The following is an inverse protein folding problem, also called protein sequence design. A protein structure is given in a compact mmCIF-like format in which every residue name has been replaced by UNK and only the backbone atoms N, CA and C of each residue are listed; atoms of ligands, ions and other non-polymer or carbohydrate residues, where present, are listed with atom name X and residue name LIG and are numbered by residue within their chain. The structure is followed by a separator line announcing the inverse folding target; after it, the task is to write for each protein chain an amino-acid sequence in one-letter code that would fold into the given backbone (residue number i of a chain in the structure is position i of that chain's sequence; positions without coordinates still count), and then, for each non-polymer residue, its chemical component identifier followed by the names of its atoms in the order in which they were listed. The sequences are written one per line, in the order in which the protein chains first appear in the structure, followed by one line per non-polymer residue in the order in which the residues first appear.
data_IF_981573417369
#
_entry.id   IF_981573417369
#
_cell.length_a   1.000
_cell.length_b   1.000
_cell.length_c   1.000
_cell.angle_alpha   90.00
_cell.angle_beta   90.00
_cell.angle_gamma   90.00
#
_symmetry.space_group_name_H-M   'P 1'
#
loop_
_entity.id
_entity.type
_entity.pdbx_description
1 polymer ?
#
# COMPACT_ATOMS: atom_id res chain seq x y z
N UNK A 1 -0.19 -32.89 -16.19
CA UNK A 1 0.82 -31.79 -16.60
C UNK A 1 1.20 -32.16 -17.63
N UNK A 2 1.07 -31.43 -18.98
CA UNK A 2 2.50 -30.65 -19.62
C UNK A 2 3.64 -30.48 -18.87
N UNK A 3 4.96 -31.24 -19.96
CA UNK A 3 6.01 -30.50 -19.33
C UNK A 3 6.30 -28.61 -19.64
N UNK A 4 5.56 -28.56 -20.49
CA UNK A 4 4.83 -27.44 -20.65
C UNK A 4 4.71 -26.52 -19.39
N UNK A 5 3.39 -26.94 -18.28
CA UNK A 5 2.72 -26.81 -17.66
C UNK A 5 3.13 -26.78 -16.01
N UNK A 6 4.43 -27.90 -15.98
CA UNK A 6 5.31 -28.04 -15.06
C UNK A 6 6.31 -26.97 -15.50
N UNK A 7 6.90 -26.34 -16.23
CA UNK A 7 7.86 -25.33 -15.84
C UNK A 7 7.20 -23.89 -15.72
N UNK A 8 6.21 -23.37 -16.16
CA UNK A 8 5.39 -22.46 -15.93
C UNK A 8 4.95 -22.67 -14.76
N UNK A 9 4.69 -23.68 -13.82
CA UNK A 9 4.69 -23.94 -12.33
C UNK A 9 5.82 -23.28 -11.91
N UNK A 10 6.54 -24.17 -12.41
CA UNK A 10 7.95 -23.34 -11.10
C UNK A 10 8.67 -22.61 -11.51
N UNK A 11 8.15 -21.23 -12.63
CA UNK A 11 8.51 -19.62 -13.16
C UNK A 11 7.39 -19.41 -11.61
N UNK A 12 6.23 -19.90 -11.50
CA UNK A 12 5.33 -19.08 -10.90
C UNK A 12 5.91 -19.09 -9.77
N UNK A 13 5.97 -20.41 -8.62
CA UNK A 13 6.36 -20.81 -7.56
C UNK A 13 7.89 -19.95 -7.23
N UNK A 14 8.72 -20.18 -8.00
CA UNK A 14 10.22 -19.00 -7.45
C UNK A 14 9.19 -17.21 -7.50
N UNK A 15 8.77 -16.80 -8.36
CA UNK A 15 8.49 -15.34 -8.68
C UNK A 15 7.64 -14.99 -7.05
N UNK A 16 6.48 -15.67 -7.21
CA UNK A 16 5.31 -16.04 -5.63
C UNK A 16 6.31 -15.71 -4.78
N UNK A 17 7.81 -16.64 -4.60
CA UNK A 17 8.51 -16.46 -3.63
C UNK A 17 9.18 -14.89 -3.72
N UNK A 18 9.79 -14.09 -4.16
CA UNK A 18 10.04 -13.05 -4.41
C UNK A 18 9.15 -11.86 -3.80
N UNK A 19 8.25 -12.03 -3.71
CA UNK A 19 6.83 -11.08 -3.94
C UNK A 19 7.53 -10.48 -4.64
N UNK A 20 6.52 -10.27 -6.14
CA UNK A 20 6.00 -9.68 -6.54
C UNK A 20 5.27 -8.46 -6.62
N UNK A 21 5.08 -7.24 -7.19
CA UNK A 21 3.82 -6.11 -6.85
C UNK A 21 2.68 -7.18 -7.91
N UNK A 22 1.45 -7.50 -7.43
CA UNK A 22 0.35 -7.79 -8.26
C UNK A 22 0.21 -7.72 -9.18
N UNK A 23 0.55 -6.42 -9.96
CA UNK A 23 0.28 -5.52 -11.15
C UNK A 23 1.47 -6.03 -12.22
N UNK A 24 2.83 -6.54 -11.35
CA UNK A 24 4.01 -7.21 -12.30
C UNK A 24 3.89 -8.47 -12.59
N UNK A 25 2.90 -8.97 -12.00
CA UNK A 25 3.29 -10.32 -11.73
C UNK A 25 3.63 -10.95 -12.97
N UNK A 26 2.27 -10.59 -13.92
CA UNK A 26 2.32 -11.01 -15.67
C UNK A 26 3.34 -10.72 -16.08
N UNK A 27 3.68 -9.51 -16.37
CA UNK A 27 5.01 -9.48 -17.09
C UNK A 27 6.62 -10.09 -16.67
N UNK A 28 6.42 -9.99 -15.53
CA UNK A 28 7.65 -10.74 -15.02
C UNK A 28 7.45 -12.54 -15.38
N UNK A 29 6.55 -13.41 -15.27
CA UNK A 29 5.83 -14.42 -15.92
C UNK A 29 6.60 -14.47 -17.40
N UNK A 30 6.51 -13.66 -18.12
CA UNK A 30 6.60 -13.10 -19.64
C UNK A 30 8.16 -13.17 -19.74
N UNK A 31 8.78 -12.35 -18.85
CA UNK A 31 10.20 -11.83 -18.80
C UNK A 31 10.59 -13.06 -18.76
N UNK A 32 10.80 -14.10 -17.60
CA UNK A 32 11.08 -15.13 -17.49
C UNK A 32 11.21 -16.78 -18.35
N UNK A 33 9.90 -16.56 -18.76
CA UNK A 33 9.54 -17.45 -20.13
C UNK A 33 10.50 -16.98 -21.35
N UNK A 34 10.54 -15.61 -21.38
CA UNK A 34 11.45 -15.59 -22.44
C UNK A 34 12.90 -15.68 -22.73
N UNK A 35 13.54 -15.72 -21.21
CA UNK A 35 14.75 -16.18 -20.79
C UNK A 35 15.24 -17.54 -20.44
N UNK A 36 14.02 -18.37 -21.15
CA UNK A 36 14.24 -19.41 -20.38
C UNK A 36 14.06 -20.44 -21.37
N UNK A 37 15.13 -21.61 -22.10
CA UNK A 37 14.83 -22.67 -22.83
C UNK A 37 14.59 -23.95 -22.21
N UNK A 38 13.81 -24.55 -22.67
CA UNK A 38 13.95 -25.81 -22.20
C UNK A 38 14.25 -27.15 -22.60
N UNK A 39 14.82 -27.73 -21.54
CA UNK A 39 16.26 -28.58 -21.80
C UNK A 39 14.64 -30.27 -21.71
N UNK A 40 16.05 -31.55 -22.13
CA UNK A 40 15.55 -32.60 -21.62
C UNK A 40 15.91 -33.29 -20.84
N UNK A 41 17.39 -32.50 -20.14
CA UNK A 41 18.25 -33.30 -19.07
C UNK A 41 17.41 -32.45 -17.70
N UNK A 42 17.41 -33.05 -16.59
CA UNK A 42 17.15 -32.39 -15.17
C UNK A 42 18.28 -30.87 -15.20
N UNK A 43 17.43 -29.59 -14.31
CA UNK A 43 16.39 -29.33 -14.29
C UNK A 43 15.09 -29.11 -15.22
N UNK A 44 14.94 -29.89 -16.25
CA UNK A 44 13.94 -29.67 -17.43
C UNK A 44 13.96 -28.01 -17.89
N UNK A 45 14.71 -27.32 -17.87
CA UNK A 45 14.82 -26.18 -18.53
C UNK A 45 16.53 -25.39 -18.14
N UNK A 46 17.16 -24.20 -19.31
CA UNK A 46 18.23 -23.61 -19.30
C UNK A 46 17.84 -22.45 -19.44
N UNK A 47 18.58 -21.49 -18.50
CA UNK A 47 18.61 -19.81 -18.69
C UNK A 47 18.99 -19.18 -19.90
N UNK A 48 18.79 -18.81 -21.08
CA UNK A 48 19.37 -18.14 -21.84
C UNK A 48 19.59 -16.98 -22.14
N UNK A 49 20.64 -15.97 -22.78
CA UNK A 49 20.52 -14.70 -22.78
C UNK A 49 19.44 -14.07 -24.39
N UNK A 50 19.93 -12.87 -24.55
CA UNK A 50 19.21 -12.31 -25.95
C UNK A 50 19.61 -13.28 -26.84
N UNK A 51 20.83 -13.52 -27.22
CA UNK A 51 21.38 -14.65 -28.29
C UNK A 51 20.73 -16.16 -28.63
N UNK A 52 20.11 -16.23 -27.61
CA UNK A 52 19.57 -17.95 -27.36
C UNK A 52 21.04 -18.35 -26.75
N UNK A 53 22.50 -18.03 -26.22
CA UNK A 53 23.10 -18.87 -25.30
C UNK A 53 22.78 -18.97 -24.00
N UNK A 54 23.59 -20.00 -23.47
CA UNK A 54 23.24 -20.39 -22.22
C UNK A 54 23.74 -19.60 -21.15
N UNK A 55 23.17 -18.99 -20.15
CA UNK A 55 24.03 -17.90 -19.03
C UNK A 55 24.41 -18.76 -17.86
N UNK A 56 25.67 -18.52 -17.81
CA UNK A 56 26.09 -19.13 -16.63
C UNK A 56 26.46 -17.86 -15.49
N UNK A 57 27.07 -18.07 -14.07
CA UNK A 57 26.86 -17.10 -13.31
C UNK A 57 28.22 -18.01 -12.59
N UNK A 58 29.57 -16.95 -11.77
CA UNK A 58 30.40 -17.63 -11.25
C UNK A 58 30.71 -17.33 -10.07
N UNK A 59 30.86 -19.21 -9.38
CA UNK A 59 31.01 -19.02 -7.76
C UNK A 59 31.96 -20.08 -7.27
N UNK A 60 32.51 -19.19 -7.01
CA UNK A 60 33.85 -19.67 -6.17
C UNK A 60 35.04 -19.62 -7.31
N UNK A 61 34.67 -18.79 -8.11
CA UNK A 61 35.80 -19.08 -9.87
C UNK A 61 35.21 -19.75 -10.31
N UNK A 62 34.03 -21.09 -10.31
CA UNK A 62 33.55 -21.82 -11.02
C UNK A 62 32.33 -21.29 -12.12
N UNK A 63 32.07 -21.94 -13.29
CA UNK A 63 31.30 -21.29 -13.97
C UNK A 63 30.14 -22.32 -13.99
N UNK A 64 29.22 -21.67 -13.00
CA UNK A 64 27.70 -22.82 -12.81
C UNK A 64 26.53 -22.03 -13.82
N UNK A 65 26.00 -22.98 -14.13
CA UNK A 65 24.74 -22.83 -15.12
C UNK A 65 23.82 -21.96 -14.21
N UNK A 66 23.26 -20.74 -14.99
CA UNK A 66 22.35 -19.53 -13.86
C UNK A 66 21.08 -20.37 -13.92
N UNK A 67 20.97 -20.36 -12.62
CA UNK A 67 19.46 -20.80 -12.29
C UNK A 67 18.17 -19.97 -12.64
N UNK A 68 16.98 -20.76 -12.42
CA UNK A 68 15.61 -19.59 -12.36
C UNK A 68 16.17 -18.54 -11.36
N UNK A 69 16.35 -19.10 -9.84
CA UNK A 69 16.27 -18.17 -9.04
C UNK A 69 17.72 -16.64 -8.92
N UNK A 70 18.31 -17.65 -9.45
CA UNK A 70 19.51 -16.36 -9.92
C UNK A 70 18.70 -15.40 -11.11
N UNK A 71 18.65 -15.76 -11.91
CA UNK A 71 17.60 -14.99 -13.21
C UNK A 71 16.38 -14.12 -12.25
N UNK A 72 15.72 -14.72 -11.37
CA UNK A 72 14.81 -13.44 -11.05
C UNK A 72 15.52 -12.77 -10.22
N UNK A 73 16.60 -13.42 -8.94
CA UNK A 73 17.12 -11.86 -8.53
C UNK A 73 18.00 -10.99 -9.14
N UNK A 74 18.49 -11.71 -10.33
CA UNK A 74 18.91 -10.31 -11.57
C UNK A 74 17.88 -9.53 -12.10
N UNK A 75 16.57 -9.69 -12.34
CA UNK A 75 15.64 -9.01 -12.42
C UNK A 75 15.06 -8.10 -11.55
N UNK A 76 15.21 -8.31 -9.90
CA UNK A 76 15.07 -7.63 -8.60
C UNK A 76 16.16 -6.63 -8.69
N UNK A 77 16.99 -7.05 -8.77
CA UNK A 77 18.67 -6.32 -8.90
C UNK A 77 17.94 -4.80 -10.23
N UNK A 78 17.70 -5.40 -11.11
CA UNK A 78 17.30 -4.30 -12.39
C UNK A 78 15.74 -3.58 -12.21
N UNK A 79 15.34 -4.29 -11.94
CA UNK A 79 13.86 -4.13 -11.63
C UNK A 79 13.16 -3.62 -10.46
N UNK A 80 13.53 -3.32 -8.93
CA UNK A 80 13.78 -3.10 -8.12
C UNK A 80 11.98 -2.81 -7.68
N UNK A 81 11.19 -1.93 -8.50
CA UNK A 81 9.97 -1.54 -8.76
C UNK A 81 8.83 -2.63 -8.65
N UNK A 82 9.39 -3.88 -9.57
CA UNK A 82 8.50 -4.62 -9.74
C UNK A 82 8.28 -5.77 -8.44
N UNK A 83 8.79 -5.95 -7.59
CA UNK A 83 9.40 -6.55 -6.48
C UNK A 83 8.42 -5.34 -5.74
N UNK A 84 7.87 -6.29 -3.98
CA UNK A 84 7.48 -5.25 -2.85
C UNK A 84 8.89 -5.54 -1.97
N UNK A 85 9.37 -3.85 -1.40
CA UNK A 85 9.75 -3.87 -0.74
C UNK A 85 9.99 -4.88 0.58
N UNK A 86 11.53 -5.67 0.70
CA UNK A 86 11.32 -6.48 2.30
C UNK A 86 10.41 -5.44 3.33
N UNK A 87 9.62 -6.68 3.59
CA UNK A 87 8.43 -5.84 4.56
C UNK A 87 9.72 -5.70 5.82
N UNK A 88 9.66 -4.05 6.32
CA UNK A 88 10.01 -3.16 7.31
C UNK A 88 9.95 -4.37 8.53
N UNK A 89 11.00 -4.41 9.35
CA UNK A 89 11.19 -5.21 10.51
C UNK A 89 9.67 -4.63 11.06
N UNK A 90 8.42 -5.44 11.74
CA UNK A 90 7.61 -4.98 12.13
C UNK A 90 8.24 -4.26 13.68
N UNK A 91 8.00 -2.99 14.19
CA UNK A 91 8.58 -2.56 15.19
C UNK A 91 7.91 -3.73 16.40
N UNK A 92 8.35 -4.40 17.70
CA UNK A 92 8.06 -5.50 18.21
C UNK A 92 7.42 -4.41 18.85
N UNK A 93 5.74 -4.46 19.31
CA UNK A 93 5.17 -3.65 19.76
C UNK A 93 5.98 -3.58 21.76
N UNK A 94 5.80 -2.64 22.04
CA UNK A 94 6.70 -2.34 23.46
C UNK A 94 5.74 -3.30 24.32
N UNK A 95 5.97 -4.16 24.61
CA UNK A 95 5.32 -5.56 25.70
C UNK A 95 4.35 -4.12 26.86
N UNK A 96 2.96 -4.42 26.38
CA UNK A 96 2.10 -3.63 27.40
C UNK A 96 2.05 -3.59 28.68
N UNK A 97 2.70 -2.81 29.17
CA UNK A 97 2.55 -2.28 30.61
C UNK A 97 1.09 -2.52 31.16
N UNK A 98 0.78 -3.32 32.36
CA UNK A 98 -0.70 -3.30 32.08
C UNK A 98 -1.19 -1.83 32.42
N UNK A 99 -2.04 -1.42 31.76
CA UNK A 99 -2.41 0.18 32.07
C UNK A 99 -3.42 0.15 32.53
N UNK A 100 -3.22 0.20 34.22
CA UNK A 100 -4.02 0.44 35.45
C UNK A 100 -5.14 1.44 36.00
N UNK A 101 -5.77 1.88 34.84
CA UNK A 101 -6.34 2.90 34.85
C UNK A 101 -8.13 2.18 34.32
N UNK A 102 -8.31 1.17 34.14
CA UNK A 102 -9.30 0.04 34.17
C UNK A 102 -9.57 -0.79 35.12
N UNK A 103 -10.22 0.14 35.87
CA UNK A 103 -10.67 -0.95 37.45
C UNK A 103 -11.82 -0.52 36.77
N UNK A 104 -12.71 -1.65 36.05
CA UNK A 104 -14.40 -1.87 36.09
C UNK A 104 -14.21 -2.54 37.12
N UNK A 105 -14.66 -2.25 38.91
CA UNK A 105 -15.06 -3.35 39.42
C UNK A 105 -16.29 -4.41 38.91
N UNK A 106 -15.50 -5.79 39.22
CA UNK A 106 -16.80 -6.64 38.39
C UNK A 106 -18.11 -6.31 39.37
N UNK A 107 -19.38 -6.40 38.63
CA UNK A 107 -20.34 -6.64 39.52
C UNK A 107 -20.36 -7.72 40.04
N UNK A 108 -20.61 -8.16 40.89
CA UNK A 108 -20.74 -9.77 41.83
C UNK A 108 -21.84 -9.95 41.15
N UNK A 109 -21.76 -11.33 40.38
CA UNK A 109 -22.96 -12.05 40.05
C UNK A 109 -23.53 -12.80 40.96
N UNK A 110 -24.92 -12.70 40.80
CA UNK A 110 -26.01 -13.55 41.77
C UNK A 110 -25.96 -14.88 41.85
N UNK A 111 -25.63 -15.59 43.43
CA UNK A 111 -24.90 -16.71 43.34
C UNK A 111 -26.19 -17.71 42.58
N UNK A 112 -25.12 -18.70 41.94
CA UNK A 112 -25.79 -19.34 41.13
C UNK A 112 -26.34 -21.00 42.25
N UNK A 113 -27.43 -21.54 42.38
CA UNK A 113 -28.05 -22.62 43.22
C UNK A 113 -27.10 -23.65 42.89
N UNK A 114 -26.80 -24.76 44.30
CA UNK A 114 -26.12 -25.55 44.06
C UNK A 114 -25.74 -27.02 43.44
N UNK A 115 -25.36 -27.09 42.67
CA UNK A 115 -25.26 -28.54 41.97
C UNK A 115 -25.46 -29.69 42.46
N UNK A 116 -25.89 -30.67 42.46
CA UNK A 116 -25.90 -32.36 43.02
C UNK A 116 -24.73 -32.90 42.93
N UNK A 117 -24.25 -33.63 44.23
CA UNK A 117 -23.22 -34.14 44.81
C UNK A 117 -22.25 -35.28 43.40
N UNK A 118 -21.30 -34.75 42.94
CA UNK A 118 -20.67 -35.76 42.15
C UNK A 118 -18.96 -36.29 42.66
N UNK A 119 -18.66 -37.84 42.79
CA UNK A 119 -17.57 -38.31 43.46
C UNK A 119 -16.30 -37.82 43.41
N UNK A 120 -16.04 -37.44 45.03
CA UNK A 120 -14.08 -37.52 45.24
C UNK A 120 -13.67 -38.96 44.18
N UNK A 121 -12.41 -38.01 43.44
CA UNK A 121 -11.71 -38.90 42.34
C UNK A 121 -10.50 -38.56 43.02
N UNK A 122 -9.72 -40.17 42.99
CA UNK A 122 -8.69 -40.59 44.03
C UNK A 122 -7.62 -40.32 44.02
N UNK A 123 -6.73 -39.69 44.93
CA UNK A 123 -5.73 -39.14 44.84
C UNK A 123 -4.21 -40.06 44.56
N UNK A 124 -4.48 -41.20 44.27
CA UNK A 124 -4.01 -42.37 43.84
C UNK A 124 -3.28 -42.17 42.58
N UNK A 125 -4.42 -41.33 41.60
CA UNK A 125 -3.87 -41.49 40.32
C UNK A 125 -2.68 -40.41 39.83
N UNK A 126 -2.69 -39.67 40.48
CA UNK A 126 -1.48 -38.71 40.17
C UNK A 126 -0.14 -39.31 40.17
N UNK A 127 -0.22 -40.21 42.03
CA UNK A 127 0.91 -40.50 42.38
C UNK A 127 1.64 -41.43 41.24
N UNK A 128 0.96 -42.41 40.44
CA UNK A 128 1.55 -43.15 39.67
C UNK A 128 1.72 -43.07 38.46
N UNK A 129 1.56 -41.49 37.91
CA UNK A 129 1.49 -41.02 36.32
C UNK A 129 2.97 -40.08 36.47
N UNK A 130 3.53 -40.12 37.94
CA UNK A 130 4.82 -38.93 38.00
C UNK A 130 5.75 -40.34 38.25
N UNK A 131 5.35 -41.66 38.65
CA UNK A 131 6.19 -42.72 38.54
C UNK A 131 6.79 -43.46 37.65
N UNK A 132 6.02 -43.09 36.12
CA UNK A 132 6.30 -43.69 34.99
C UNK A 132 7.20 -43.40 34.15
N UNK A 133 7.91 -42.63 34.24
CA UNK A 133 9.05 -41.84 33.46
C UNK A 133 10.45 -41.95 34.29
N UNK A 134 10.58 -42.35 35.48
CA UNK A 134 12.17 -43.12 35.64
C UNK A 134 12.73 -44.21 34.99
N UNK A 135 12.33 -45.17 34.36
CA UNK A 135 13.04 -46.23 33.63
C UNK A 135 13.85 -45.69 32.14
N UNK A 136 13.28 -44.40 31.41
CA UNK A 136 13.85 -44.05 30.43
C UNK A 136 15.22 -42.96 30.67
N UNK A 137 14.88 -42.43 31.91
CA UNK A 137 16.42 -41.54 31.85
C UNK A 137 17.51 -42.14 32.38
N UNK A 138 17.34 -43.66 32.62
CA UNK A 138 18.70 -44.30 32.90
C UNK A 138 19.39 -45.00 31.89
N UNK A 139 19.23 -44.82 30.57
CA UNK A 139 20.02 -45.33 29.54
C UNK A 139 21.10 -44.99 29.42
N UNK A 140 22.29 -45.27 29.64
CA UNK A 140 23.60 -44.71 29.71
C UNK A 140 23.84 -44.72 27.50
N UNK A 141 24.75 -43.89 27.37
CA UNK A 141 25.08 -43.55 26.16
C UNK A 141 26.37 -44.26 25.90
N UNK A 142 25.80 -45.35 24.59
CA UNK A 142 26.40 -46.43 24.05
C UNK A 142 27.59 -45.69 23.53
N UNK A 143 28.86 -46.08 23.60
CA UNK A 143 30.21 -45.81 23.32
C UNK A 143 30.26 -46.29 22.15
N UNK A 144 30.65 -45.99 21.00
CA UNK A 144 30.70 -46.01 19.68
C UNK A 144 32.31 -46.60 19.48
N UNK A 145 32.76 -47.70 19.26
CA UNK A 145 34.18 -48.13 19.38
C UNK A 145 35.19 -47.56 17.97
N UNK A 146 36.14 -46.83 18.34
CA UNK A 146 37.14 -46.39 17.21
C UNK A 146 37.51 -47.59 16.76
N UNK A 147 37.87 -47.76 15.87
CA UNK A 147 38.65 -48.31 15.33
C UNK A 147 39.70 -47.75 13.95
N UNK A 148 40.89 -48.69 14.27
CA UNK A 148 42.22 -47.46 13.49
C UNK A 148 42.03 -47.13 11.82
N UNK A 149 42.91 -46.40 11.53
CA UNK A 149 44.82 -45.71 10.79
C UNK A 149 44.52 -47.05 9.32
N UNK A 150 43.64 -46.09 7.94
CA UNK A 150 45.09 -46.69 6.89
C UNK A 150 45.07 -44.93 5.92
N UNK A 151 46.58 -44.98 6.19
CA UNK A 151 46.43 -43.49 5.55
C UNK A 151 46.74 -43.77 3.69
N UNK A 152 46.12 -42.92 3.00
CA UNK A 152 45.96 -43.50 1.78
C UNK A 152 47.02 -42.31 1.15
N UNK A 153 48.13 -42.34 0.57
CA UNK A 153 49.27 -41.34 0.12
C UNK A 153 48.52 -40.26 -1.06
N UNK A 154 49.44 -38.98 -1.18
CA UNK A 154 49.17 -38.38 -2.32
C UNK A 154 49.39 -39.07 -3.86
N UNK A 155 48.36 -39.31 -4.42
CA UNK A 155 48.64 -39.86 -6.20
C UNK A 155 49.14 -38.41 -6.79
N UNK A 156 50.38 -37.99 -6.94
CA UNK A 156 51.09 -37.50 -8.25
C UNK A 156 50.38 -37.86 -9.33
N UNK A 157 49.60 -36.49 -9.82
CA UNK A 157 48.96 -36.70 -11.37
C UNK A 157 50.22 -35.71 -12.26
N UNK A 158 50.95 -36.08 -12.76
CA UNK A 158 51.36 -35.42 -13.96
C UNK A 158 50.83 -34.94 -15.26
N UNK A 159 50.82 -33.87 -15.65
CA UNK A 159 50.98 -33.59 -16.38
C UNK A 159 51.91 -33.80 -17.49
N UNK A 160 50.91 -34.24 -19.01
CA UNK A 160 51.86 -34.27 -20.13
C UNK A 160 52.64 -32.83 -21.06
N UNK A 161 53.71 -32.94 -21.30
CA UNK A 161 54.17 -32.12 -22.06
C UNK A 161 54.12 -32.14 -23.64
N UNK A 162 53.25 -30.86 -23.89
CA UNK A 162 52.90 -30.53 -25.10
C UNK A 162 53.28 -29.06 -25.58
N UNK A 163 54.50 -29.46 -26.61
CA UNK A 163 55.24 -27.88 -26.68
C UNK A 163 54.27 -27.07 -27.84
N UNK A 164 54.59 -25.63 -27.37
CA UNK A 164 53.76 -24.81 -27.97
C UNK A 164 54.19 -23.62 -27.99
N UNK A 165 55.51 -22.76 -28.54
CA UNK A 165 56.01 -21.72 -28.34
C UNK A 165 55.32 -20.75 -29.40
N UNK A 166 54.88 -19.74 -28.36
CA UNK A 166 54.14 -18.25 -29.10
C UNK A 166 54.83 -17.29 -27.85
N UNK A 167 55.58 -16.48 -28.60
CA UNK A 167 56.25 -15.39 -27.67
C UNK A 167 54.93 -13.66 -27.28
N UNK A 168 55.47 -13.44 -26.27
CA UNK A 168 55.38 -12.04 -26.03
C UNK A 168 53.94 -11.51 -26.39
N UNK A 169 53.11 -10.70 -25.11
CA UNK A 169 53.03 -9.23 -25.02
C UNK A 169 52.47 -9.39 -23.00
N UNK A 170 53.11 -8.00 -22.63
CA UNK A 170 53.35 -7.45 -21.07
C UNK A 170 51.94 -7.82 -20.55
N UNK A 171 52.30 -8.37 -19.18
CA UNK A 171 51.78 -7.98 -18.40
C UNK A 171 51.87 -6.90 -17.59
N UNK A 172 51.00 -5.94 -17.30
CA UNK A 172 51.80 -5.26 -16.33
C UNK A 172 52.15 -6.00 -14.81
N UNK A 173 52.83 -5.46 -13.76
CA UNK A 173 53.19 -5.33 -12.71
C UNK A 173 52.19 -4.98 -11.46
N UNK A 174 51.41 -5.37 -11.16
CA UNK A 174 50.52 -4.70 -9.26
C UNK A 174 51.64 -4.04 -8.71
N UNK A 175 52.00 -3.29 -8.19
CA UNK A 175 52.92 -2.15 -7.33
C UNK A 175 52.26 -2.83 -6.05
N UNK A 176 52.84 -3.02 -4.55
CA UNK A 176 52.20 -2.97 -2.99
C UNK A 176 52.17 -1.66 -3.00
N UNK A 177 50.80 -1.35 -2.51
CA UNK A 177 50.57 0.00 -1.95
C UNK A 177 49.75 -0.03 -0.98
N UNK A 178 49.95 -0.08 0.29
CA UNK A 178 49.02 0.96 1.80
C UNK A 178 47.54 0.85 2.09
N UNK A 179 47.35 0.09 2.33
CA UNK A 179 46.58 0.00 3.62
C UNK A 179 46.43 1.30 4.29
N UNK A 180 45.12 1.72 4.38
CA UNK A 180 44.32 2.70 5.27
C UNK A 180 42.65 2.14 5.44
N UNK A 181 42.14 2.26 6.91
CA UNK A 181 40.86 1.53 6.88
C UNK A 181 40.51 3.25 7.28
N UNK A 182 38.97 3.56 6.25
CA UNK A 182 38.13 4.13 6.38
C UNK A 182 37.22 4.04 6.77
N UNK A 183 36.82 4.38 7.86
CA UNK A 183 35.06 5.12 8.64
C UNK A 183 35.36 4.86 10.00
N UNK A 184 34.67 6.02 10.95
CA UNK A 184 33.75 7.03 10.54
C UNK A 184 33.67 8.13 11.31
N UNK A 185 33.54 9.64 10.19
CA UNK A 185 33.47 10.86 10.99
C UNK A 185 32.28 11.38 10.78
N UNK A 186 30.91 11.41 11.27
CA UNK A 186 29.73 11.89 11.53
C UNK A 186 29.57 11.69 13.06
N UNK A 187 30.39 12.61 13.72
CA UNK A 187 29.44 12.95 15.10
C UNK A 187 30.10 14.15 15.71
N UNK A 188 29.44 15.09 15.57
CA UNK A 188 30.01 16.46 15.92
C UNK A 188 28.94 17.67 15.38
N UNK A 189 27.50 17.18 14.77
CA UNK A 189 26.36 18.34 14.58
C UNK A 189 25.67 17.84 15.42
N UNK A 190 25.39 17.89 16.69
CA UNK A 190 24.32 17.48 17.25
C UNK A 190 24.06 17.99 18.93
N UNK A 191 24.97 19.32 19.51
CA UNK A 191 25.06 19.66 20.88
C UNK A 191 24.62 21.24 20.94
N UNK A 192 23.97 21.35 19.52
CA UNK A 192 23.54 23.29 20.07
C UNK A 192 21.71 23.40 19.69
N UNK A 193 21.17 22.49 19.32
CA UNK A 193 20.21 22.49 19.70
C UNK A 193 18.95 22.94 20.63
N UNK A 194 19.70 22.13 21.94
CA UNK A 194 19.55 21.85 23.20
C UNK A 194 19.52 23.18 23.90
N UNK A 195 20.18 23.77 23.80
CA UNK A 195 20.80 25.45 24.27
C UNK A 195 19.42 26.54 24.04
N UNK A 196 19.21 26.22 22.83
CA UNK A 196 18.04 27.22 22.39
C UNK A 196 16.65 26.98 22.65
N UNK A 197 16.14 26.29 23.06
CA UNK A 197 14.92 25.88 23.77
C UNK A 197 14.71 26.61 25.44
N UNK A 198 15.64 26.62 25.71
CA UNK A 198 15.46 26.61 26.92
C UNK A 198 15.43 28.14 27.63
N UNK A 199 16.25 29.07 26.65
CA UNK A 199 16.31 30.56 26.89
C UNK A 199 14.74 31.34 26.67
N UNK A 200 13.81 30.56 26.16
CA UNK A 200 12.35 31.51 25.49
C UNK A 200 11.05 30.70 26.50
N UNK A 201 11.61 29.90 27.51
CA UNK A 201 10.62 29.63 28.61
C UNK A 201 10.71 30.97 29.57
N UNK A 202 11.54 31.87 29.57
CA UNK A 202 12.27 32.75 30.95
C UNK A 202 12.37 33.47 30.92
N UNK A 203 11.41 34.27 29.52
CA UNK A 203 11.41 35.71 29.60
C UNK A 203 9.77 35.72 28.96
N UNK A 204 8.77 36.20 29.84
CA UNK A 204 7.96 37.09 29.40
C UNK A 204 6.60 36.54 28.31
N UNK A 205 5.62 37.12 28.47
CA UNK A 205 4.65 37.99 29.26
C UNK A 205 3.45 37.78 29.20
N UNK A 206 2.42 37.96 30.17
CA UNK A 206 1.16 37.99 29.95
C UNK A 206 0.70 39.33 29.20
N UNK A 207 -0.56 39.12 28.41
CA UNK A 207 -1.46 39.84 28.36
C UNK A 207 -2.83 39.47 29.21
N UNK A 208 -3.79 39.98 29.82
CA UNK A 208 -4.84 40.76 29.99
C UNK A 208 -6.56 40.13 29.51
N UNK A 209 -7.14 39.61 30.59
CA UNK A 209 -8.36 39.80 30.47
C UNK A 209 -9.23 41.05 30.57
N UNK A 210 -9.86 41.34 29.52
CA UNK A 210 -10.65 42.31 29.57
C UNK A 210 -12.17 41.94 28.81
N UNK A 211 -13.42 41.47 29.37
CA UNK A 211 -14.58 42.19 30.06
C UNK A 211 -15.31 42.49 28.64
N UNK A 212 -16.03 41.66 28.87
CA UNK A 212 -17.54 42.66 28.14
C UNK A 212 -18.42 41.84 28.57
N UNK A 213 -19.91 41.86 29.53
CA UNK A 213 -20.91 42.15 29.05
C UNK A 213 -21.91 41.60 28.81
N UNK A 214 -22.95 41.69 29.78
CA UNK A 214 -24.47 40.46 30.33
C UNK A 214 -25.14 40.48 28.84
N UNK A 215 -26.07 39.89 28.80
CA UNK A 215 -27.49 39.21 28.62
C UNK A 215 -27.88 38.17 29.02
N UNK A 216 -29.06 38.39 30.15
CA UNK A 216 -29.80 37.42 29.93
C UNK A 216 -31.19 38.41 29.72
N UNK A 217 -32.28 38.01 29.39
CA UNK A 217 -33.24 37.57 30.42
C UNK A 217 -34.34 36.39 30.29
N UNK A 218 -34.20 35.62 31.54
CA UNK A 218 -35.82 35.04 32.35
C UNK A 218 -36.71 34.04 31.68
N UNK A 219 -37.54 33.22 32.19
CA UNK A 219 -37.57 31.76 32.33
C UNK A 219 -39.48 31.98 31.58
N UNK A 220 -39.43 30.93 31.13
CA UNK A 220 -41.18 31.04 30.90
C UNK A 220 -41.21 28.73 31.37
N UNK A 221 -42.33 29.07 32.13
CA UNK A 221 -42.73 27.63 32.70
C UNK A 221 -43.83 27.69 31.72
N UNK A 222 -44.03 26.18 31.22
CA UNK A 222 -45.24 25.32 31.31
C UNK A 222 -44.84 23.98 30.46
N UNK A 223 -45.40 22.37 31.77
CA UNK A 223 -45.37 21.62 32.09
C UNK A 223 -46.82 21.19 31.44
N UNK A 224 -47.98 20.15 30.30
CA UNK A 224 -47.89 19.04 30.63
C UNK A 224 -47.49 18.10 29.64
N UNK A 225 -46.95 16.54 30.03
CA UNK A 225 -47.51 15.29 30.21
C UNK A 225 -48.31 14.68 29.71
N UNK A 226 -48.53 14.42 28.39
CA UNK A 226 -49.39 12.97 27.59
C UNK A 226 -48.44 11.98 26.83
N UNK A 227 -49.13 11.01 27.50
CA UNK A 227 -48.48 9.23 26.83
C UNK A 227 -48.69 9.19 25.35
N UNK A 228 -47.88 8.17 24.94
CA UNK A 228 -48.16 7.23 24.09
C UNK A 228 -49.34 6.83 23.39
N UNK A 229 -49.89 6.65 21.98
CA UNK A 229 -50.50 5.41 21.18
C UNK A 229 -50.43 6.03 19.81
N UNK A 230 -49.24 5.34 18.76
CA UNK A 230 -49.97 3.61 18.68
C UNK A 230 -51.10 3.88 17.10
N UNK A 231 -50.36 3.02 15.80
CA UNK A 231 -50.56 2.54 14.94
C UNK A 231 -51.36 3.50 13.72
N UNK A 232 -51.13 3.23 12.52
CA UNK A 232 -51.67 3.53 11.65
C UNK A 232 -51.11 3.94 9.76
N UNK A 233 -50.55 2.26 9.44
CA UNK A 233 -50.94 2.42 8.28
C UNK A 233 -51.92 2.81 7.28
N UNK A 234 -51.91 3.41 6.15
CA UNK A 234 -52.65 3.60 4.82
C UNK A 234 -51.56 3.36 3.78
N UNK A 235 -51.70 2.60 2.97
CA UNK A 235 -51.66 2.03 1.93
C UNK A 235 -52.43 2.75 0.99
N UNK A 236 -52.08 3.75 -0.35
CA UNK A 236 -52.94 3.72 -1.25
C UNK A 236 -52.42 3.93 -2.35
N UNK A 237 -52.22 3.19 -3.20
CA UNK A 237 -52.14 2.59 -4.69
C UNK A 237 -52.84 3.43 -5.55
N UNK A 238 -51.66 3.72 -6.73
CA UNK A 238 -51.78 3.97 -8.15
C UNK A 238 -53.19 4.32 -8.67
N UNK A 239 -53.04 5.21 -9.69
CA UNK A 239 -53.76 5.14 -10.57
C UNK A 239 -53.08 5.92 -12.21
N UNK A 240 -52.57 5.18 -13.08
CA UNK A 240 -52.34 6.10 -14.41
C UNK A 240 -52.95 7.24 -14.81
N UNK A 241 -52.31 7.62 -16.01
CA UNK A 241 -52.76 8.95 -16.79
C UNK A 241 -51.74 9.16 -17.83
N UNK A 242 -52.07 8.57 -18.93
CA UNK A 242 -51.59 8.24 -20.14
C UNK A 242 -51.81 9.73 -21.29
N UNK A 243 -51.17 10.35 -22.07
CA UNK A 243 -51.48 11.05 -23.30
C UNK A 243 -50.75 12.33 -23.32
N UNK A 244 -50.47 13.01 -24.47
CA UNK A 244 -50.12 12.37 -25.99
C UNK A 244 -49.36 13.98 -26.69
N UNK A 245 -48.43 13.54 -27.70
CA UNK A 245 -47.61 14.92 -28.17
C UNK A 245 -49.03 15.62 -28.76
N UNK A 246 -48.47 16.82 -29.44
CA UNK A 246 -48.88 18.28 -29.94
C UNK A 246 -47.69 19.03 -30.36
N UNK A 247 -48.33 18.71 -31.76
CA UNK A 247 -47.13 19.94 -32.66
C UNK A 247 -47.31 21.44 -33.08
N UNK A 248 -46.51 22.29 -33.23
CA UNK A 248 -46.59 23.19 -34.40
C UNK A 248 -47.86 24.43 -34.28
N UNK A 249 -46.81 25.52 -34.53
CA UNK A 249 -47.26 26.87 -35.58
C UNK A 249 -46.88 28.21 -34.30
N UNK A 250 -46.07 29.07 -34.84
CA UNK A 250 -45.81 30.04 -35.99
C UNK A 250 -46.61 31.36 -35.96
N UNK A 251 -45.61 32.34 -35.55
CA UNK A 251 -45.98 33.62 -36.25
C UNK A 251 -44.83 34.70 -35.33
N UNK A 252 -44.43 35.09 -36.84
CA UNK A 252 -44.20 36.80 -37.00
C UNK A 252 -42.66 37.41 -36.22
N UNK A 253 -42.57 38.29 -37.27
CA UNK A 253 -41.14 38.95 -37.52
C UNK A 253 -41.98 40.65 -38.09
N UNK A 254 -41.30 41.12 -37.34
CA UNK A 254 -40.69 43.03 -38.61
C UNK A 254 -39.62 43.01 -38.64
N UNK A 255 -39.14 43.93 -39.91
CA UNK A 255 -37.85 44.30 -40.48
C UNK A 255 -37.47 45.98 -40.15
N UNK A 256 -36.10 45.76 -40.64
CA UNK A 256 -35.64 46.89 -40.98
C UNK A 256 -33.91 47.25 -40.51
N UNK A 257 -33.05 47.37 -41.83
CA UNK A 257 -32.29 48.03 -42.65
C UNK A 257 -31.13 48.90 -41.83
N UNK A 258 -30.02 48.77 -42.97
CA UNK A 258 -28.99 49.70 -43.14
C UNK A 258 -27.57 48.69 -43.27
N UNK A 259 -27.41 49.16 -45.17
CA UNK A 259 -26.69 48.66 -45.53
C UNK A 259 -25.11 49.41 -45.38
N UNK A 260 -24.03 48.47 -45.27
CA UNK A 260 -22.93 48.96 -46.09
C UNK A 260 -21.90 48.51 -46.51
N UNK A 261 -21.66 48.16 -47.69
CA UNK A 261 -20.72 47.80 -48.34
C UNK A 261 -18.97 48.06 -48.32
N UNK A 262 -17.76 47.14 -49.02
CA UNK A 262 -16.82 46.86 -49.35
C UNK A 262 -15.93 45.80 -49.49
N UNK A 263 -15.05 45.57 -50.56
CA UNK A 263 -15.13 44.50 -51.62
C UNK A 263 -13.90 43.17 -51.56
N UNK A 264 -14.39 42.36 -52.43
CA UNK A 264 -14.09 41.65 -53.36
C UNK A 264 -12.20 40.83 -52.76
N UNK A 265 -12.40 39.53 -53.10
CA UNK A 265 -12.57 38.74 -54.20
C UNK A 265 -11.77 37.19 -53.52
N UNK A 266 -11.89 35.86 -54.32
CA UNK A 266 -13.05 34.86 -54.18
C UNK A 266 -12.59 33.66 -53.99
N UNK A 267 -13.44 32.40 -53.68
CA UNK A 267 -12.62 30.97 -53.65
C UNK A 267 -14.04 30.13 -52.54
N UNK A 268 -14.87 29.72 -53.61
CA UNK A 268 -15.70 28.82 -53.48
C UNK A 268 -15.08 27.45 -52.98
N UNK A 269 -15.19 26.99 -51.91
CA UNK A 269 -15.27 25.89 -50.81
C UNK A 269 -16.14 25.50 -50.33
N UNK A 270 -17.75 25.00 -50.75
CA UNK A 270 -18.69 24.50 -50.02
C UNK A 270 -18.09 23.27 -49.01
N UNK A 271 -19.20 24.11 -47.84
CA UNK A 271 -19.34 23.21 -46.73
C UNK A 271 -20.11 23.94 -46.00
N UNK A 272 -21.58 23.58 -45.42
CA UNK A 272 -22.28 23.87 -44.86
C UNK A 272 -22.11 23.04 -43.16
N UNK A 273 -22.64 23.79 -42.24
CA UNK A 273 -22.02 23.76 -40.62
C UNK A 273 -21.82 22.40 -39.99
N UNK A 274 -21.05 22.67 -39.31
CA UNK A 274 -20.33 20.95 -38.47
C UNK A 274 -20.63 21.74 -37.18
N UNK A 275 -21.89 21.67 -36.59
CA UNK A 275 -21.97 21.37 -34.86
C UNK A 275 -20.90 21.75 -34.34
N UNK A 276 -20.74 22.37 -33.39
CA UNK A 276 -20.25 22.59 -31.70
C UNK A 276 -20.61 21.29 -31.42
N UNK A 277 -19.76 20.30 -32.02
CA UNK A 277 -19.53 18.92 -31.10
C UNK A 277 -18.89 19.35 -29.63
N UNK A 278 -19.63 19.31 -28.49
CA UNK A 278 -18.88 19.37 -27.31
C UNK A 278 -17.71 18.26 -26.70
N UNK A 279 -16.87 18.91 -26.70
CA UNK A 279 -15.38 18.22 -26.44
C UNK A 279 -15.85 17.47 -24.91
N UNK A 280 -16.05 15.91 -25.28
CA UNK A 280 -16.00 15.05 -24.98
C UNK A 280 -14.59 15.09 -24.22
N UNK A 281 -14.17 15.06 -22.93
CA UNK A 281 -12.68 15.62 -21.96
C UNK A 281 -11.69 14.24 -22.42
N UNK A 282 -10.86 14.27 -23.61
CA UNK A 282 -9.65 13.59 -23.89
C UNK A 282 -9.57 12.88 -22.79
N UNK A 283 -9.49 11.66 -23.42
CA UNK A 283 -9.24 10.32 -22.22
C UNK A 283 -8.26 10.47 -21.87
N UNK A 284 -8.79 10.40 -20.44
CA UNK A 284 -7.81 10.80 -18.95
C UNK A 284 -6.89 9.46 -18.65
N UNK A 285 -6.02 9.11 -19.45
CA UNK A 285 -5.26 8.54 -19.20
C UNK A 285 -4.23 8.29 -17.74
N UNK A 286 -3.79 7.25 -17.27
CA UNK A 286 -3.27 7.32 -15.77
C UNK A 286 -2.27 8.32 -15.83
N UNK A 287 -2.27 9.26 -14.72
CA UNK A 287 -1.27 10.05 -14.17
C UNK A 287 -0.42 10.13 -12.93
N UNK A 288 0.74 10.74 -13.14
CA UNK A 288 2.12 10.50 -11.82
C UNK A 288 2.63 11.42 -11.79
N UNK A 289 3.05 11.47 -10.62
CA UNK A 289 4.18 12.60 -10.49
C UNK A 289 3.99 13.21 -8.82
N UNK A 290 4.45 14.70 -8.43
CA UNK A 290 4.17 15.45 -7.46
C UNK A 290 3.12 16.13 -7.50
N UNK A 291 1.36 15.89 -6.14
CA UNK A 291 0.60 16.29 -6.16
C UNK A 291 0.71 18.00 -5.43
N UNK A 292 0.22 18.63 -6.20
CA UNK A 292 -0.08 19.77 -5.35
C UNK A 292 -1.61 19.81 -4.65
N UNK A 293 -2.07 19.83 -3.24
CA UNK A 293 -3.01 19.95 -2.60
C UNK A 293 -4.04 21.04 -2.45
N UNK A 294 -4.96 20.89 -3.24
CA UNK A 294 -5.91 21.81 -2.83
C UNK A 294 -6.81 22.16 -2.07
N UNK A 295 -7.54 21.31 -1.32
CA UNK A 295 -8.44 20.67 -0.60
C UNK A 295 -8.06 18.99 -0.15
N UNK A 296 -8.85 18.88 1.32
CA UNK A 296 -8.82 16.97 1.10
C UNK A 296 -9.19 15.98 0.23
N UNK A 297 -10.16 16.46 -0.17
CA UNK A 297 -10.67 15.68 -2.00
C UNK A 297 -10.10 16.25 -2.93
N UNK A 298 -9.62 17.19 -3.09
CA UNK A 298 -9.02 17.99 -4.72
C UNK A 298 -7.59 18.15 -4.98
N UNK A 299 -6.58 17.22 -5.45
CA UNK A 299 -5.38 17.27 -5.62
C UNK A 299 -5.25 17.99 -7.16
N UNK A 300 -3.95 18.97 -7.14
CA UNK A 300 -3.65 18.93 -9.08
C UNK A 300 -2.14 18.54 -8.98
N UNK A 301 -2.28 17.79 -10.10
CA UNK A 301 -1.17 17.30 -10.77
C UNK A 301 -1.18 17.26 -11.98
N UNK A 302 0.19 17.61 -12.73
CA UNK A 302 0.55 17.76 -13.88
C UNK A 302 -0.47 19.00 -14.89
N UNK A 303 -1.03 20.06 -13.71
CA UNK A 303 -1.66 20.96 -14.46
C UNK A 303 -3.09 20.57 -14.27
N UNK A 304 -3.85 19.60 -13.95
CA UNK A 304 -4.89 19.15 -13.62
C UNK A 304 -5.23 19.16 -12.32
N UNK A 305 -6.50 19.15 -12.37
CA UNK A 305 -7.63 19.51 -10.72
C UNK A 305 -8.05 17.93 -11.32
N UNK A 306 -7.70 17.05 -10.04
CA UNK A 306 -8.33 15.59 -9.73
C UNK A 306 -9.18 15.78 -8.59
N UNK A 307 -10.32 15.44 -8.86
CA UNK A 307 -11.41 15.22 -7.43
C UNK A 307 -10.78 13.51 -7.29
N UNK A 308 -10.90 13.38 -5.79
CA UNK A 308 -10.39 11.96 -5.23
C UNK A 308 -12.02 11.55 -4.83
N UNK A 309 -11.66 9.90 -5.84
CA UNK A 309 -13.04 8.79 -5.45
C UNK A 309 -13.64 8.84 -3.99
N UNK A 310 -14.72 9.11 -3.73
CA UNK A 310 -15.57 8.50 -2.38
C UNK A 310 -15.17 9.68 -1.39
N UNK A 311 -14.47 10.72 -2.01
CA UNK A 311 -14.62 11.87 -0.67
C UNK A 311 -14.97 12.92 -0.99
N UNK A 312 -15.79 13.65 0.05
CA UNK A 312 -16.55 15.01 0.53
C UNK A 312 -15.57 16.05 1.09
N UNK A 313 -15.12 16.83 0.67
CA UNK A 313 -14.16 17.50 1.51
C UNK A 313 -15.10 18.39 2.40
N UNK A 314 -15.04 18.19 3.97
CA UNK A 314 -15.40 19.09 4.79
C UNK A 314 -15.24 20.15 5.35
N UNK A 315 -16.33 21.19 5.78
CA UNK A 315 -15.47 22.43 6.81
C UNK A 315 -15.13 21.56 7.69
N UNK A 316 -14.12 22.42 8.16
CA UNK A 316 -12.94 21.88 9.24
C UNK A 316 -11.73 21.26 9.00
N UNK A 317 -11.78 20.59 7.88
CA UNK A 317 -11.10 19.63 7.15
C UNK A 317 -9.46 20.36 7.21
N UNK A 318 -8.44 20.34 7.30
CA UNK A 318 -7.14 20.87 7.07
C UNK A 318 -6.14 20.30 5.94
N UNK A 319 -6.37 21.13 4.38
CA UNK A 319 -5.29 20.47 3.46
C UNK A 319 -4.11 20.63 3.77
N UNK A 320 -3.38 21.19 5.06
CA UNK A 320 -2.10 21.09 5.35
C UNK A 320 -1.77 19.18 5.68
N UNK A 321 -2.62 19.16 6.30
CA UNK A 321 -2.57 17.62 7.12
C UNK A 321 -2.07 16.90 5.59
N UNK A 322 -2.51 16.71 4.66
CA UNK A 322 -2.97 15.90 3.81
C UNK A 322 -1.05 16.58 3.04
N UNK A 323 -1.23 18.18 3.10
CA UNK A 323 0.48 18.33 2.53
C UNK A 323 1.68 17.55 3.08
N UNK A 324 1.25 17.75 4.34
CA UNK A 324 2.29 16.94 5.37
C UNK A 324 2.28 15.33 5.58
N UNK A 325 1.40 15.10 4.98
CA UNK A 325 1.30 13.58 4.80
C UNK A 325 1.67 13.13 3.54
N UNK A 326 1.62 13.47 2.44
CA UNK A 326 2.29 13.38 1.16
C UNK A 326 3.84 14.23 1.06
N UNK A 327 4.07 14.92 1.58
CA UNK A 327 5.76 15.51 2.15
C UNK A 327 6.33 15.38 0.59
N UNK A 328 5.35 15.84 -0.59
CA UNK A 328 6.38 15.45 -2.06
C UNK A 328 6.54 14.14 -2.80
N UNK A 329 5.99 13.46 -2.01
CA UNK A 329 5.90 11.51 -2.27
C UNK A 329 5.34 11.94 -3.73
N UNK A 330 5.28 11.09 -4.73
CA UNK A 330 5.00 10.41 -5.88
C UNK A 330 3.73 10.20 -5.61
N UNK A 331 2.57 10.98 -6.56
CA UNK A 331 1.28 10.15 -6.25
C UNK A 331 0.68 9.86 -7.78
N UNK A 332 -0.32 8.66 -7.87
CA UNK A 332 -0.30 7.89 -8.96
C UNK A 332 -2.03 7.98 -8.96
N UNK A 333 -2.39 8.24 -9.74
CA UNK A 333 -4.29 8.73 -10.02
C UNK A 333 -4.55 7.91 -11.33
N UNK A 334 -5.29 7.09 -10.93
CA UNK A 334 -6.04 6.42 -12.32
C UNK A 334 -7.58 7.06 -12.28
N UNK A 335 -8.04 6.98 -13.30
CA UNK A 335 -9.83 7.55 -13.46
C UNK A 335 -10.26 6.33 -13.44
N UNK A 336 -11.38 6.53 -12.87
CA UNK A 336 -12.52 5.47 -11.93
C UNK A 336 -13.72 4.92 -13.86
N UNK A 337 -13.54 4.07 -14.24
CA UNK A 337 -14.60 4.34 -15.39
C UNK A 337 -15.64 4.40 -15.33
N UNK A 338 -16.40 5.42 -15.67
CA UNK A 338 -17.33 6.03 -15.58
C UNK A 338 -18.09 7.34 -14.56
N UNK A 339 -16.98 7.79 -14.10
CA UNK A 339 -17.17 8.78 -13.07
C UNK A 339 -16.06 9.91 -13.11
N UNK A 340 -15.86 11.19 -12.85
CA UNK A 340 -15.45 12.50 -13.06
C UNK A 340 -14.22 12.09 -11.75
N UNK A 341 -14.06 11.20 -10.81
CA UNK A 341 -13.71 11.11 -9.99
C UNK A 341 -11.78 10.39 -10.16
N UNK A 342 -11.30 10.01 -9.59
CA UNK A 342 -9.97 10.02 -9.87
C UNK A 342 -9.49 8.52 -8.11
N UNK A 343 -9.37 8.08 -8.67
CA UNK A 343 -7.92 6.67 -7.46
C UNK A 343 -6.66 7.11 -7.40
N UNK A 344 -6.51 7.72 -6.41
CA UNK A 344 -4.82 8.56 -6.22
C UNK A 344 -4.49 7.25 -5.45
N UNK A 345 -3.09 6.75 -5.64
CA UNK A 345 -2.22 5.89 -4.33
C UNK A 345 -1.33 6.60 -4.32
N UNK A 346 -0.39 6.30 -3.23
CA UNK A 346 1.06 6.99 -2.94
C UNK A 346 1.29 5.75 -1.57
N UNK A 347 2.66 5.39 -2.45
CA UNK A 347 3.32 4.33 -1.98
C UNK A 347 2.12 2.75 -2.03
N UNK A 348 1.35 2.74 -2.72
CA UNK A 348 0.30 1.84 -2.45
C UNK A 348 -0.71 2.05 -2.04
N UNK A 349 -0.91 2.64 -0.99
CA UNK A 349 -2.06 3.23 0.04
C UNK A 349 -2.84 4.28 -0.86
N UNK A 350 -4.24 4.15 -0.55
CA UNK A 350 -5.25 4.90 -1.48
C UNK A 350 -5.70 6.13 -0.69
N UNK A 351 -5.29 7.29 -0.98
CA UNK A 351 -5.56 8.81 -0.25
C UNK A 351 -7.07 8.78 -0.18
N UNK A 352 -8.33 8.16 -1.06
CA UNK A 352 -9.77 8.43 -0.24
C UNK A 352 -9.50 7.61 0.74
N UNK A 353 -9.27 6.45 1.50
CA UNK A 353 -9.60 6.08 2.58
C UNK A 353 -8.13 6.50 3.36
N UNK A 354 -7.11 6.98 3.45
CA UNK A 354 -6.11 7.75 4.14
C UNK A 354 -6.65 8.75 4.62
N UNK A 355 -7.61 9.88 3.73
CA UNK A 355 -8.56 11.28 4.31
C UNK A 355 -9.55 10.69 4.97
N UNK A 356 -10.37 9.75 4.62
CA UNK A 356 -11.56 9.60 5.66
C UNK A 356 -10.96 8.54 6.71
N UNK A 357 -9.72 8.34 6.97
CA UNK A 357 -9.65 7.73 8.04
C UNK A 357 -8.98 8.20 9.45
N UNK A 358 -8.07 9.73 9.14
CA UNK A 358 -8.30 10.76 9.77
C UNK A 358 -8.83 11.33 10.05
N UNK A 359 -10.35 11.39 9.66
CA UNK A 359 -11.31 12.78 9.61
C UNK A 359 -10.94 13.50 8.58
N UNK A 360 -10.23 13.64 8.02
CA UNK A 360 -10.12 14.46 6.44
C UNK A 360 -11.26 14.81 5.74
N UNK A 361 -12.23 14.38 5.93
CA UNK A 361 -13.70 14.28 5.01
C UNK A 361 -14.58 13.55 5.07
N UNK A 362 -15.59 13.51 4.17
CA UNK A 362 -16.92 12.48 4.60
C UNK A 362 -17.05 11.52 3.57
N UNK A 363 -17.20 10.39 3.65
CA UNK A 363 -17.65 9.20 2.56
C UNK A 363 -18.86 9.97 1.76
N UNK A 364 -18.44 9.75 0.50
CA UNK A 364 -19.41 9.76 -0.40
C UNK A 364 -20.88 9.04 -0.70
N UNK A 365 -22.14 8.81 -1.40
CA UNK A 365 -22.64 7.83 -1.47
C UNK A 365 -22.55 6.78 -2.24
N UNK A 366 -21.10 7.20 -2.92
CA UNK A 366 -20.58 5.80 -4.42
C UNK A 366 -19.33 5.47 -3.70
N UNK A 367 -18.83 5.84 -2.50
CA UNK A 367 -18.02 5.59 -1.74
C UNK A 367 -17.80 3.97 -1.67
N UNK A 368 -16.61 3.29 -2.23
CA UNK A 368 -16.34 1.49 -1.51
C UNK A 368 -16.86 1.70 -0.01
N UNK A 369 -17.43 0.06 0.59
CA UNK A 369 -17.24 -0.41 1.47
C UNK A 369 -16.31 0.18 2.45
N UNK A 370 -15.18 -0.11 2.01
CA UNK A 370 -13.50 0.23 2.94
C UNK A 370 -13.75 1.59 3.05
N UNK A 371 -14.05 2.02 2.45
CA UNK A 371 -13.97 4.02 2.27
C UNK A 371 -15.11 4.39 3.52
N UNK A 372 -16.21 3.72 3.72
CA UNK A 372 -17.26 3.74 4.47
C UNK A 372 -16.73 3.25 6.37
N UNK A 373 -15.86 2.27 6.07
CA UNK A 373 -15.55 1.60 7.43
C UNK A 373 -14.20 2.55 8.00
N UNK A 374 -13.50 2.89 6.85
CA UNK A 374 -13.03 4.54 7.16
C UNK A 374 -13.24 5.73 7.82
N UNK A 375 -14.13 6.19 7.41
CA UNK A 375 -15.20 7.04 7.54
C UNK A 375 -15.75 7.04 8.89
N UNK A 376 -16.17 5.56 9.51
CA UNK A 376 -16.35 4.92 10.24
C UNK A 376 -15.50 4.93 11.85
N UNK A 377 -14.43 4.74 11.01
CA UNK A 377 -13.17 4.62 12.24
C UNK A 377 -12.94 6.14 13.02
N UNK A 378 -12.55 6.94 11.97
CA UNK A 378 -13.05 8.31 12.19
C UNK A 378 -13.91 8.93 13.17
N UNK A 379 -14.66 8.70 12.60
CA UNK A 379 -16.10 9.59 13.43
C UNK A 379 -16.28 8.40 14.97
N UNK A 380 -15.55 7.45 15.17
CA UNK A 380 -15.73 6.74 16.22
C UNK A 380 -14.50 7.44 17.27
N UNK A 381 -13.27 7.65 16.49
CA UNK A 381 -12.30 8.31 17.06
C UNK A 381 -12.52 9.32 17.46
N UNK A 382 -13.22 10.22 17.14
CA UNK A 382 -13.27 11.53 16.88
C UNK A 382 -12.35 12.37 16.18
N UNK A 383 -11.88 11.93 14.98
CA UNK A 383 -10.43 12.46 14.49
C UNK A 383 -11.14 13.69 13.86
N UNK A 384 -10.29 14.36 13.51
CA UNK A 384 -10.32 15.67 12.09
C UNK A 384 -11.55 15.95 12.57
N UNK A 385 -12.31 16.21 11.49
CA UNK A 385 -13.65 17.30 11.52
C UNK A 385 -14.32 16.67 12.65
N UNK A 386 -14.51 15.33 12.97
CA UNK A 386 -15.49 14.32 14.03
C UNK A 386 -14.73 14.95 15.59
N UNK A 387 -13.43 15.69 15.78
CA UNK A 387 -13.19 16.39 17.15
C UNK A 387 -14.61 17.40 17.49
N UNK A 388 -14.84 17.16 18.36
CA UNK A 388 -16.33 18.37 18.62
C UNK A 388 -15.13 19.88 19.02
N UNK A 389 -15.83 20.31 18.92
CA UNK A 389 -14.74 21.93 18.93
C UNK A 389 -15.03 22.30 20.76
#
# INVERSE_FOLDING_TARGET
MTSREQLQALIRAEIDRQRPVAVARRTLELLVESAIRRHDAPPGYEVVDRDGRPRTRTVAGEALPLTLSDLVDELRRQHPTLFQPPAAPVPVPPAEAPRDWIVVKPATPPAPSPPAAAPRADRFARLREALGDLPERLRLPRREPVAPSVAAAPVIVTPPAGEGLKPGLARPRPLPGGSLPRRPLYAALGTLAVLGVGYAALRGGEPTREAAVAQAPAPGTDRPAGKPAEAGSTERKAADGKTVDGRTAEAKAPPGAGDKAGPARPGEGKREPVETGALVPEAAGPVAGVAEVLDTATLRLGGRTLRLYGVEAARGAQASDLTGYLAGRPVNCQPNPGRTAWICTVDGHDLSEVVLYNGGGRATPEATPDLVEAERHARTGKLGIWAKP
#
